data_IF_741817515719
#
_entry.id   IF_741817515719
#
_cell.length_a   1.000
_cell.length_b   1.000
_cell.length_c   1.000
_cell.angle_alpha   90.00
_cell.angle_beta   90.00
_cell.angle_gamma   90.00
#
_symmetry.space_group_name_H-M   'P 1'
#
loop_
_entity.id
_entity.type
_entity.pdbx_description
1 polymer ?
#
# COMPACT_ATOMS: atom_id res chain seq x y z
N UNK A 1 -12.11 8.85 17.37
CA UNK A 1 -11.31 7.97 17.44
C UNK A 1 -11.52 6.75 17.10
N UNK A 2 -12.61 6.22 16.86
CA UNK A 2 -12.97 4.65 16.37
C UNK A 2 -12.38 4.54 15.06
N UNK A 3 -12.35 5.50 14.28
CA UNK A 3 -11.70 5.62 12.43
C UNK A 3 -10.52 5.20 12.47
N UNK A 4 -9.46 6.34 13.51
CA UNK A 4 -8.31 6.21 13.41
C UNK A 4 -7.88 5.07 13.81
N UNK A 5 -8.08 4.51 15.10
CA UNK A 5 -8.04 3.05 15.34
C UNK A 5 -8.24 2.14 14.08
N UNK A 6 -9.15 2.26 13.42
CA UNK A 6 -9.51 1.33 12.46
C UNK A 6 -8.38 1.34 11.27
N UNK A 7 -7.65 2.91 10.92
CA UNK A 7 -6.67 2.80 10.01
C UNK A 7 -5.26 2.30 10.84
N UNK A 8 -5.46 2.84 12.00
CA UNK A 8 -4.33 1.99 12.87
C UNK A 8 -3.76 0.65 12.58
N UNK A 9 -4.72 0.12 12.81
CA UNK A 9 -4.60 -1.72 12.72
C UNK A 9 -4.66 -2.00 11.44
N UNK A 10 -5.54 -1.77 10.51
CA UNK A 10 -5.74 -2.13 9.37
C UNK A 10 -4.28 -1.82 8.51
N UNK A 11 -3.70 -0.26 8.64
CA UNK A 11 -2.15 -0.22 8.30
C UNK A 11 -1.09 -1.37 8.72
N UNK A 12 -1.58 -1.78 10.18
CA UNK A 12 -0.21 -2.63 11.09
C UNK A 12 -0.74 -4.10 10.31
N UNK A 13 -1.97 -4.74 10.04
CA UNK A 13 -1.89 -5.83 9.50
C UNK A 13 -1.30 -5.49 8.00
N UNK A 14 -1.31 -4.92 7.15
CA UNK A 14 -0.89 -4.68 5.62
C UNK A 14 0.38 -4.81 6.11
N UNK A 15 1.59 -4.07 6.53
CA UNK A 15 2.86 -4.14 6.97
C UNK A 15 3.49 -5.49 7.86
N UNK A 16 2.42 -5.68 8.56
CA UNK A 16 3.07 -6.87 9.32
C UNK A 16 2.65 -8.35 8.39
N UNK A 17 1.43 -8.37 7.78
CA UNK A 17 1.19 -9.76 6.93
C UNK A 17 1.71 -9.81 5.67
N UNK A 18 2.03 -8.28 5.01
CA UNK A 18 2.91 -8.32 3.62
C UNK A 18 4.15 -8.15 3.76
N UNK A 19 4.81 -7.35 4.45
CA UNK A 19 6.25 -7.22 4.66
C UNK A 19 6.99 -8.63 5.80
N UNK A 20 6.14 -8.90 6.54
CA UNK A 20 6.51 -10.43 7.22
C UNK A 20 6.23 -11.81 6.51
N UNK A 21 5.49 -11.76 5.12
CA UNK A 21 5.83 -12.73 4.38
C UNK A 21 7.04 -12.50 3.34
N UNK A 22 7.11 -11.48 3.09
CA UNK A 22 8.88 -11.00 2.50
C UNK A 22 9.98 -11.59 3.65
N UNK A 23 9.45 -11.04 4.76
CA UNK A 23 10.76 -11.39 5.43
C UNK A 23 11.25 -12.65 6.37
N UNK A 24 9.66 -13.03 6.38
CA UNK A 24 9.70 -14.64 7.33
C UNK A 24 9.79 -15.51 6.15
N UNK A 25 9.17 -15.99 4.97
CA UNK A 25 8.55 -16.58 4.24
C UNK A 25 8.83 -16.98 2.69
N UNK A 26 9.41 -15.64 1.77
CA UNK A 26 9.79 -15.36 1.02
C UNK A 26 10.69 -16.29 0.45
N UNK A 27 11.89 -16.52 1.06
CA UNK A 27 13.02 -17.12 0.38
C UNK A 27 13.40 -18.10 1.62
N UNK A 28 12.02 -19.27 1.90
CA UNK A 28 12.14 -19.92 2.95
C UNK A 28 12.74 -21.77 2.02
N UNK A 29 13.66 -21.89 2.50
CA UNK A 29 14.51 -23.13 1.89
C UNK A 29 13.33 -23.62 1.50
N UNK A 30 13.55 -24.66 0.03
CA UNK A 30 12.84 -25.33 -0.72
C UNK A 30 11.25 -24.93 -0.76
N UNK A 31 10.55 -24.20 0.52
CA UNK A 31 9.37 -24.57 0.41
C UNK A 31 8.90 -22.49 0.83
N UNK A 32 9.59 -21.38 0.02
CA UNK A 32 9.20 -20.05 0.01
C UNK A 32 8.48 -20.17 -0.69
N UNK A 33 7.42 -18.66 -0.33
CA UNK A 33 6.58 -18.77 -0.97
C UNK A 33 6.59 -17.56 -2.25
N UNK A 34 7.70 -17.17 -2.33
CA UNK A 34 8.29 -16.47 -3.66
C UNK A 34 7.50 -15.46 -3.85
N UNK A 35 7.94 -14.44 -4.91
CA UNK A 35 7.08 -13.72 -5.41
C UNK A 35 5.58 -13.55 -5.37
N UNK A 36 5.19 -14.68 -5.71
CA UNK A 36 3.81 -14.89 -6.22
C UNK A 36 3.08 -14.78 -4.57
N UNK A 37 3.45 -15.97 -3.64
CA UNK A 37 2.93 -15.75 -2.35
C UNK A 37 3.29 -14.07 -1.31
N UNK A 38 4.38 -13.47 -1.76
CA UNK A 38 4.30 -12.26 -0.97
C UNK A 38 3.21 -11.34 -2.24
N UNK A 39 3.21 -11.67 -2.94
CA UNK A 39 2.07 -10.63 -3.44
C UNK A 39 0.27 -11.12 -3.53
N UNK A 40 0.05 -12.14 -2.81
CA UNK A 40 -1.56 -12.83 -2.56
C UNK A 40 -0.94 -12.31 -1.13
N UNK A 41 -0.47 -12.19 -0.23
CA UNK A 41 -0.32 -11.82 1.32
C UNK A 41 -0.78 -10.30 1.12
N UNK A 42 -0.04 -9.31 0.61
CA UNK A 42 0.11 -7.72 0.43
C UNK A 42 -1.70 -7.90 -0.09
N UNK A 43 -1.92 -8.32 -0.96
CA UNK A 43 -3.71 -8.25 -1.51
C UNK A 43 -4.82 -8.73 -0.77
N UNK A 44 -4.34 -9.92 0.07
CA UNK A 44 -5.02 -10.71 1.34
C UNK A 44 -5.17 -10.06 2.57
N UNK A 45 -4.13 -9.18 3.21
CA UNK A 45 -4.03 -8.19 4.06
C UNK A 45 -5.04 -6.77 4.04
N UNK A 46 -5.35 -6.50 2.51
CA UNK A 46 -6.15 -5.55 2.47
C UNK A 46 -7.08 -5.91 2.31
N UNK A 47 -7.74 -6.95 1.85
CA UNK A 47 -9.08 -7.88 1.41
C UNK A 47 -9.36 -8.02 2.51
N UNK A 48 -8.99 -8.49 3.72
CA UNK A 48 -9.83 -8.98 5.06
C UNK A 48 -9.96 -8.09 6.26
N UNK A 49 -8.69 -6.93 6.26
CA UNK A 49 -9.09 -5.92 6.80
C UNK A 49 -10.38 -4.57 6.36
N UNK A 50 -10.06 -4.81 4.43
CA UNK A 50 -11.30 -4.32 3.86
C UNK A 50 -12.89 -4.22 4.76
N UNK A 51 -12.64 -5.57 4.90
CA UNK A 51 -14.32 -6.52 5.32
C UNK A 51 -14.49 -5.85 6.53
N UNK A 52 -12.95 -6.46 7.51
CA UNK A 52 -12.93 -6.28 9.22
C UNK A 52 -13.49 -4.95 9.65
N UNK A 53 -12.94 -3.72 8.81
CA UNK A 53 -12.66 -2.75 9.79
C UNK A 53 -12.98 -1.16 9.01
N UNK A 54 -13.16 -1.61 7.44
CA UNK A 54 -13.82 -1.02 6.17
C UNK A 54 -15.02 0.20 6.66
N UNK A 55 -15.52 -0.48 7.12
CA UNK A 55 -17.21 -0.14 7.63
C UNK A 55 -17.24 0.92 8.98
N UNK A 56 -15.84 1.39 9.36
CA UNK A 56 -15.59 2.11 10.45
C UNK A 56 -15.02 3.09 9.82
N UNK A 57 -14.05 2.61 8.93
CA UNK A 57 -13.18 4.52 8.24
C UNK A 57 -12.42 4.39 7.24
N UNK A 58 -13.57 3.32 6.36
CA UNK A 58 -13.42 3.80 5.27
C UNK A 58 -12.17 2.55 4.20
N UNK A 59 -11.26 2.21 5.31
CA UNK A 59 -10.62 1.27 4.83
C UNK A 59 -9.37 1.66 4.43
N UNK A 60 -8.73 3.03 3.93
CA UNK A 60 -7.83 3.51 4.14
C UNK A 60 -6.36 3.11 3.76
N UNK A 61 -5.89 2.90 4.96
CA UNK A 61 -4.86 1.98 5.45
C UNK A 61 -3.25 2.10 4.47
N UNK A 62 -3.20 3.52 4.04
CA UNK A 62 -2.51 4.05 2.94
C UNK A 62 -2.42 5.75 2.46
N UNK A 63 -1.61 6.23 2.92
CA UNK A 63 -1.37 8.03 2.79
C UNK A 63 -1.92 8.61 1.73
N UNK A 64 -1.52 7.54 0.42
CA UNK A 64 -1.52 8.09 -0.88
C UNK A 64 -3.15 7.81 -1.71
N UNK A 65 -3.43 6.65 -0.85
CA UNK A 65 -5.19 6.01 -1.34
C UNK A 65 -5.87 7.65 -0.21
N UNK A 66 -5.81 7.98 0.80
CA UNK A 66 -6.18 9.20 1.58
C UNK A 66 -6.20 10.64 0.76
N UNK A 67 -5.16 10.98 0.21
CA UNK A 67 -4.90 11.77 -0.70
C UNK A 67 -5.74 11.93 -2.32
N UNK A 68 -5.96 10.61 -2.43
CA UNK A 68 -6.74 10.12 -3.76
C UNK A 68 -8.11 10.22 -3.25
N UNK A 69 -8.69 9.55 -2.27
CA UNK A 69 -9.81 10.01 -2.04
C UNK A 69 -10.47 11.53 -1.17
N UNK A 70 -9.15 12.06 -0.98
CA UNK A 70 -9.47 13.46 -0.73
C UNK A 70 -9.75 14.45 -2.05
N UNK A 71 -9.06 13.79 -3.22
CA UNK A 71 -9.04 14.58 -4.23
C UNK A 71 -10.08 13.77 -5.21
N UNK A 72 -10.31 13.13 -4.75
CA UNK A 72 -12.01 12.49 -5.23
C UNK A 72 -12.92 12.88 -4.60
N UNK A 73 -13.17 13.76 -4.12
CA UNK A 73 -14.24 14.29 -2.62
C UNK A 73 -14.65 13.42 -2.26
N UNK A 74 -14.37 11.99 -2.32
CA UNK A 74 -14.95 10.91 -1.35
C UNK A 74 -14.29 11.05 0.53
N UNK A 75 -13.33 11.90 0.46
CA UNK A 75 -12.95 12.18 1.90
C UNK A 75 -12.95 13.04 2.17
N UNK A 76 -13.25 13.15 3.88
CA UNK A 76 -13.07 15.07 4.67
C UNK A 76 -11.59 15.16 5.07
N UNK A 77 -11.13 16.37 4.26
CA UNK A 77 -10.34 17.00 5.19
C UNK A 77 -9.56 17.33 6.20
N UNK A 78 -10.76 17.37 7.25
CA UNK A 78 -10.27 17.36 8.90
C UNK A 78 -9.63 16.04 9.51
N UNK A 79 -10.37 14.86 8.88
CA UNK A 79 -9.59 13.50 8.99
C UNK A 79 -8.42 13.41 8.17
N UNK A 80 -8.04 13.75 6.96
CA UNK A 80 -6.95 13.83 6.08
C UNK A 80 -5.46 13.30 7.19
N UNK A 81 -4.93 14.71 8.29
CA UNK A 81 -3.65 14.47 8.92
C UNK A 81 -4.04 13.10 9.97
N UNK A 82 -4.87 12.74 10.86
CA UNK A 82 -4.78 11.80 11.89
C UNK A 82 -5.56 10.72 11.17
N UNK A 83 -5.63 10.23 9.96
CA UNK A 83 -5.34 9.02 8.87
C UNK A 83 -3.97 8.93 8.93
N UNK A 84 -3.65 10.00 7.99
CA UNK A 84 -1.92 9.58 7.77
C UNK A 84 -1.57 10.00 8.91
N UNK A 85 -1.35 10.14 10.50
CA UNK A 85 -0.51 9.62 11.55
C UNK A 85 -1.51 8.30 12.00
N UNK A 86 -2.19 7.79 11.94
CA UNK A 86 -2.68 6.56 12.67
C UNK A 86 -2.02 5.64 11.54
N UNK A 87 -2.00 5.90 10.41
CA UNK A 87 -1.39 4.86 9.39
C UNK A 87 0.18 4.19 9.61
N UNK A 88 0.63 5.89 9.82
CA UNK A 88 2.26 5.95 9.53
C UNK A 88 2.59 5.11 10.70
N UNK A 89 2.19 5.09 11.95
CA UNK A 89 2.37 4.73 13.29
C UNK A 89 1.64 3.03 13.72
N UNK A 90 1.09 3.06 12.61
CA UNK A 90 0.30 1.64 12.14
C UNK A 90 1.53 0.84 11.80
N UNK A 91 2.22 1.34 10.70
CA UNK A 91 3.23 0.61 9.90
C UNK A 91 4.37 0.78 10.85
N UNK A 92 4.61 1.50 11.90
CA UNK A 92 5.95 1.51 12.63
C UNK A 92 5.61 0.33 13.41
N UNK A 93 4.30 0.28 13.83
CA UNK A 93 3.82 -0.60 15.02
C UNK A 93 4.50 -1.70 14.64
N UNK A 94 4.07 -2.33 13.66
CA UNK A 94 3.80 -3.90 12.91
C UNK A 94 5.78 -3.90 12.35
N UNK A 95 5.82 -2.76 12.17
CA UNK A 95 7.61 -2.95 12.01
C UNK A 95 8.29 -3.29 12.91
N UNK A 96 7.75 -2.89 13.72
CA UNK A 96 8.62 -3.31 15.48
C UNK A 96 8.69 -4.61 15.77
N UNK A 97 7.52 -5.20 15.81
CA UNK A 97 6.79 -6.67 16.00
C UNK A 97 7.27 -7.31 15.33
N UNK A 98 7.05 -7.25 13.64
CA UNK A 98 8.42 -7.79 12.90
C UNK A 98 9.73 -8.39 13.14
N UNK A 99 10.17 -6.80 13.24
CA UNK A 99 11.84 -6.92 13.62
C UNK A 99 12.25 -7.67 14.87
N UNK A 100 11.21 -7.61 16.44
CA UNK A 100 11.32 -7.82 17.64
C UNK A 100 11.41 -9.43 17.09
N UNK A 101 10.42 -10.22 16.63
CA UNK A 101 10.27 -11.65 15.75
C UNK A 101 11.65 -12.00 14.93
N UNK A 102 11.79 -11.44 13.67
CA UNK A 102 12.83 -11.71 13.58
C UNK A 102 14.44 -11.73 14.22
N UNK A 103 14.59 -10.73 15.10
CA UNK A 103 15.78 -10.99 15.86
C UNK A 103 15.64 -12.02 17.37
N UNK A 104 14.73 -12.75 16.74
CA UNK A 104 14.92 -14.33 17.54
C UNK A 104 15.64 -15.12 16.38
N UNK A 105 16.04 -14.84 15.47
CA UNK A 105 16.44 -15.83 14.49
C UNK A 105 18.40 -14.93 14.67
N UNK A 106 18.78 -16.65 15.37
CA UNK A 106 20.83 -16.03 15.50
C UNK A 106 21.08 -15.24 14.12
N UNK A 107 21.88 -14.35 13.87
CA UNK A 107 22.60 -13.32 12.65
C UNK A 107 21.45 -12.77 11.92
N UNK A 108 20.54 -12.58 12.42
CA UNK A 108 19.72 -11.89 12.00
C UNK A 108 19.83 -9.98 11.86
N UNK A 109 20.66 -9.51 10.48
CA UNK A 109 20.75 -8.26 10.38
C UNK A 109 19.52 -7.40 9.55
N UNK A 110 18.43 -6.69 10.17
CA UNK A 110 17.75 -5.98 9.24
C UNK A 110 18.33 -4.96 8.23
N UNK A 111 19.53 -4.64 8.50
CA UNK A 111 20.28 -3.82 7.35
C UNK A 111 20.44 -4.46 5.89
N UNK A 112 21.10 -5.72 6.47
CA UNK A 112 22.02 -6.56 5.38
C UNK A 112 20.95 -7.34 4.54
N UNK A 113 19.28 -7.35 5.52
CA UNK A 113 18.34 -8.61 4.89
C UNK A 113 17.64 -7.49 3.60
N UNK A 114 17.61 -6.12 3.83
CA UNK A 114 17.01 -5.13 3.41
C UNK A 114 15.28 -5.12 4.06
N UNK A 115 15.16 -5.87 4.97
CA UNK A 115 14.16 -5.39 6.14
C UNK A 115 12.59 -5.80 5.39
N UNK A 116 12.47 -5.92 3.71
CA UNK A 116 11.35 -5.52 2.79
C UNK A 116 11.14 -4.56 2.81
N UNK A 117 12.36 -3.63 2.41
CA UNK A 117 12.21 -1.69 2.13
C UNK A 117 12.25 -2.01 0.69
N UNK A 118 11.93 -0.60 0.58
CA UNK A 118 11.79 0.03 -0.59
C UNK A 118 13.00 0.74 -1.74
N UNK A 119 13.03 0.33 -2.42
CA UNK A 119 14.60 0.67 -3.50
C UNK A 119 14.25 0.87 -4.53
N UNK A 120 15.35 1.67 -5.29
CA UNK A 120 15.68 1.91 -6.52
C UNK A 120 17.45 1.68 -7.22
N UNK A 121 17.67 1.78 -8.38
CA UNK A 121 19.21 1.54 -8.42
C UNK A 121 19.81 0.44 -7.88
N UNK A 122 20.36 0.80 -7.28
CA UNK A 122 21.16 -0.40 -6.72
C UNK A 122 20.33 -1.00 -5.46
N UNK A 123 19.32 -0.57 -5.34
CA UNK A 123 18.25 -1.27 -3.63
C UNK A 123 17.27 -1.44 -4.77
N UNK A 124 17.29 -1.56 -5.84
CA UNK A 124 16.09 -2.42 -6.64
C UNK A 124 16.45 -3.78 -6.01
N UNK A 125 15.27 -4.37 -6.45
CA UNK A 125 15.12 -6.28 -6.52
C UNK A 125 16.28 -6.85 -7.73
N UNK A 126 16.01 -5.93 -8.84
CA UNK A 126 16.77 -6.45 -10.07
C UNK A 126 17.39 -4.94 -11.08
N UNK A 127 17.79 -4.00 -10.37
CA UNK A 127 18.76 -3.23 -10.45
C UNK A 127 17.75 -1.93 -11.20
N UNK A 128 16.32 -1.92 -11.34
CA UNK A 128 15.70 -1.13 -12.09
C UNK A 128 15.86 0.57 -11.79
N UNK A 129 16.65 1.55 -12.55
CA UNK A 129 17.01 3.35 -12.08
C UNK A 129 15.79 3.81 -11.42
N UNK A 130 16.12 5.07 -11.27
CA UNK A 130 15.40 5.97 -10.01
C UNK A 130 14.00 6.17 -10.86
N UNK A 131 14.37 6.51 -12.60
CA UNK A 131 12.96 6.68 -13.19
C UNK A 131 12.24 5.61 -13.98
N UNK A 132 12.98 4.50 -13.70
CA UNK A 132 11.68 3.43 -13.77
C UNK A 132 10.68 2.76 -12.41
N UNK A 133 11.90 3.18 -11.54
CA UNK A 133 10.99 3.65 -9.98
C UNK A 133 9.71 4.36 -9.74
N UNK A 134 9.95 5.45 -10.37
CA UNK A 134 9.39 7.08 -10.38
C UNK A 134 7.90 6.96 -11.17
N UNK A 135 8.07 5.65 -11.98
CA UNK A 135 6.94 5.70 -13.48
C UNK A 135 6.11 4.48 -12.97
N UNK A 136 6.80 3.18 -12.68
CA UNK A 136 6.19 2.19 -11.77
C UNK A 136 5.25 2.35 -10.79
N UNK A 137 5.91 3.36 -9.25
CA UNK A 137 4.77 3.66 -8.29
C UNK A 137 3.71 4.96 -8.60
N UNK A 138 3.98 5.85 -9.84
CA UNK A 138 3.12 6.56 -9.79
C UNK A 138 2.16 6.53 -10.63
N UNK A 139 2.24 5.39 -11.64
CA UNK A 139 1.29 4.51 -12.73
C UNK A 139 0.81 3.28 -11.99
N UNK A 140 0.89 2.54 -11.09
CA UNK A 140 0.73 1.61 -10.21
C UNK A 140 -0.40 2.19 -9.68
N UNK A 141 0.20 3.12 -8.79
CA UNK A 141 -0.94 3.84 -7.35
C UNK A 141 -2.01 4.74 -8.39
N UNK A 142 -1.82 5.19 -9.54
CA UNK A 142 -2.94 5.56 -10.52
C UNK A 142 -4.24 4.84 -10.57
N UNK A 143 -3.91 3.53 -11.01
CA UNK A 143 -4.71 2.22 -11.66
C UNK A 143 -5.40 2.13 -10.24
N UNK A 144 -4.50 1.61 -8.79
CA UNK A 144 -4.91 1.81 -7.38
C UNK A 144 -6.39 2.21 -7.44
N UNK A 145 -5.74 3.35 -7.79
CA UNK A 145 -7.05 5.02 -7.13
C UNK A 145 -8.19 4.43 -7.87
N UNK A 146 -7.99 4.10 -9.43
CA UNK A 146 -9.05 4.05 -10.21
C UNK A 146 -9.65 2.50 -9.96
N UNK A 147 -9.05 1.53 -9.15
CA UNK A 147 -9.96 0.57 -8.86
C UNK A 147 -10.31 0.60 -7.28
N UNK A 148 -10.18 1.52 -6.68
CA UNK A 148 -10.64 1.47 -5.43
C UNK A 148 -11.81 2.52 -6.04
N UNK A 149 -11.78 3.73 -6.20
CA UNK A 149 -12.82 4.59 -6.61
C UNK A 149 -13.68 3.99 -7.88
N UNK A 150 -13.65 2.92 -8.41
CA UNK A 150 -14.18 2.28 -9.15
C UNK A 150 -15.21 1.11 -8.01
N UNK A 151 -14.60 0.66 -7.53
CA UNK A 151 -15.07 -0.72 -6.85
C UNK A 151 -16.06 -0.02 -5.29
N UNK A 152 -15.95 1.30 -5.27
CA UNK A 152 -16.58 1.85 -4.16
C UNK A 152 -18.22 2.62 -4.86
N UNK A 153 -17.82 3.21 -6.25
CA UNK A 153 -18.79 3.68 -6.63
C UNK A 153 -20.23 3.35 -6.17
N UNK A 154 -21.23 4.24 -5.99
CA UNK A 154 -22.47 3.51 -5.83
C UNK A 154 -23.24 3.04 -6.63
N UNK A 155 -22.79 2.94 -8.20
CA UNK A 155 -23.33 1.82 -9.14
C UNK A 155 -22.32 0.57 -9.18
N UNK A 156 -21.48 0.35 -8.16
CA UNK A 156 -20.59 -1.04 -8.48
C UNK A 156 -21.59 -2.06 -7.85
N UNK A 157 -21.10 -3.16 -7.67
CA UNK A 157 -22.01 -4.60 -7.08
C UNK A 157 -21.40 -4.29 -5.07
N UNK A 158 -22.31 -3.64 -4.50
CA UNK A 158 -22.28 -3.71 -3.18
C UNK A 158 -21.89 -5.38 -2.52
N UNK A 159 -20.79 -5.01 -1.74
CA UNK A 159 -19.94 -5.80 -0.50
C UNK A 159 -18.79 -6.37 -1.13
N UNK A 160 -18.33 -6.34 -3.01
CA UNK A 160 -17.57 -6.65 -3.40
C UNK A 160 -16.34 -5.93 -3.67
N UNK A 161 -15.96 -4.58 -3.27
CA UNK A 161 -14.90 -3.58 -3.30
C UNK A 161 -14.02 -4.35 -2.40
N UNK A 162 -13.53 -4.56 -1.28
CA UNK A 162 -12.95 -5.27 -0.44
C UNK A 162 -11.98 -6.60 -1.46
N UNK A 163 -12.83 -7.10 -2.10
CA UNK A 163 -12.03 -8.43 -3.29
C UNK A 163 -11.31 -7.74 -4.14
N UNK A 164 -12.41 -6.61 -4.89
CA UNK A 164 -11.54 -5.74 -6.18
C UNK A 164 -10.11 -5.31 -5.73
N UNK A 165 -9.98 -4.47 -4.55
CA UNK A 165 -9.04 -3.46 -4.46
C UNK A 165 -7.90 -4.57 -3.98
N UNK A 166 -8.21 -5.68 -3.00
CA UNK A 166 -7.12 -6.69 -2.31
C UNK A 166 -6.72 -7.29 -3.76
N UNK A 167 -7.63 -7.86 -4.70
CA UNK A 167 -6.82 -8.63 -6.10
C UNK A 167 -6.09 -7.41 -6.59
N UNK A 168 -6.65 -6.34 -6.76
CA UNK A 168 -5.75 -5.31 -7.33
C UNK A 168 -4.44 -5.21 -7.10
N UNK A 169 -4.48 -5.07 -5.63
CA UNK A 169 -3.31 -4.91 -4.87
C UNK A 169 -2.05 -6.44 -5.07
N UNK A 170 -2.87 -6.95 -4.84
CA UNK A 170 -2.17 -8.62 -5.47
C UNK A 170 -1.66 -8.33 -6.61
N UNK A 171 -2.40 -7.98 -7.69
CA UNK A 171 -1.65 -7.55 -9.51
C UNK A 171 -0.61 -7.03 -9.39
N UNK A 172 -0.79 -5.40 -8.56
CA UNK A 172 0.12 -4.72 -8.42
C UNK A 172 1.61 -4.99 -7.89
N UNK A 173 1.42 -6.30 -7.02
CA UNK A 173 2.93 -6.74 -6.15
C UNK A 173 3.33 -7.69 -7.23
N UNK A 174 2.43 -8.73 -7.93
CA UNK A 174 3.06 -9.65 -9.14
C UNK A 174 3.66 -9.07 -10.20
N UNK A 175 3.69 -7.76 -10.62
CA UNK A 175 4.41 -6.43 -11.15
C UNK A 175 5.47 -5.95 -10.96
N UNK A 176 5.77 -5.33 -9.65
CA UNK A 176 6.53 -4.46 -9.34
C UNK A 176 7.24 -4.81 -8.09
N UNK A 177 7.20 -5.90 -7.73
CA UNK A 177 8.55 -6.74 -6.45
C UNK A 177 9.33 -6.50 -7.38
N UNK A 178 10.18 -6.77 -8.54
CA UNK A 178 11.24 -6.85 -9.22
C UNK A 178 11.81 -5.50 -9.33
N UNK A 179 10.36 -4.77 -8.96
CA UNK A 179 11.29 -3.28 -9.77
C UNK A 179 11.35 -2.24 -8.46
N UNK A 180 10.70 -2.36 -7.73
CA UNK A 180 10.62 -1.25 -5.97
C UNK A 180 10.69 -1.98 -4.71
N UNK A 181 10.50 -3.32 -4.73
CA UNK A 181 10.30 -4.12 -4.25
C UNK A 181 8.44 -3.27 -3.67
N UNK A 182 7.87 -3.01 -4.46
CA UNK A 182 6.53 -2.48 -4.53
C UNK A 182 5.92 -1.95 -2.47
N UNK A 183 5.79 -0.32 -3.30
CA UNK A 183 5.25 0.58 -2.85
C UNK A 183 3.94 1.18 -2.44
N UNK A 184 3.66 1.89 -3.26
CA UNK A 184 2.25 1.93 -3.62
C UNK A 184 1.10 2.89 -2.39
N UNK A 185 2.40 2.71 -1.14
CA UNK A 185 2.25 2.85 0.07
C UNK A 185 2.84 3.54 1.03
N UNK A 186 2.96 5.22 0.95
CA UNK A 186 3.56 5.72 1.99
C UNK A 186 4.06 4.92 3.54
N UNK A 187 2.70 4.93 4.27
CA UNK A 187 3.10 4.69 5.14
C UNK A 187 4.13 3.12 5.55
N UNK A 188 3.41 2.16 4.13
CA UNK A 188 3.95 0.83 4.09
C UNK A 188 5.63 0.90 4.06
N UNK A 189 6.14 2.12 2.84
CA UNK A 189 7.66 2.11 3.20
C UNK A 189 8.59 3.10 4.11
N UNK A 190 7.55 3.60 5.06
CA UNK A 190 8.18 4.30 6.28
C UNK A 190 8.17 3.29 7.39
N UNK A 191 7.27 2.16 7.54
CA UNK A 191 7.72 1.61 8.54
C UNK A 191 9.04 0.93 8.24
N UNK A 192 8.99 0.46 7.50
CA UNK A 192 10.42 -0.59 7.38
C UNK A 192 11.18 0.19 7.02
N UNK A 193 11.48 1.26 6.09
CA UNK A 193 12.82 2.12 6.50
C UNK A 193 13.50 2.44 7.87
N UNK A 194 12.97 2.88 8.72
CA UNK A 194 13.41 3.08 9.79
C UNK A 194 13.41 2.09 10.96
N UNK A 195 13.66 0.59 10.08
CA UNK A 195 14.33 -0.31 11.04
C UNK A 195 15.49 -0.95 10.22
N UNK A 196 15.60 -0.97 8.77
CA UNK A 196 16.37 -1.00 7.89
C UNK A 196 17.16 0.38 8.00
N UNK A 197 16.84 1.72 8.00
CA UNK A 197 17.87 2.60 8.59
C UNK A 197 18.57 3.12 6.92
N UNK A 198 19.71 3.96 6.81
CA UNK A 198 20.80 3.93 6.02
C UNK A 198 19.97 4.22 4.26
N UNK A 199 20.28 3.62 3.56
CA UNK A 199 19.72 3.93 1.82
C UNK A 199 18.01 3.45 1.92
N UNK A 200 17.40 3.17 3.13
CA UNK A 200 15.72 2.81 2.65
C UNK A 200 15.34 4.19 3.10
N UNK A 201 15.93 4.82 3.91
CA UNK A 201 15.72 6.19 4.74
C UNK A 201 16.00 7.18 3.77
N UNK A 202 17.06 7.30 2.86
CA UNK A 202 17.65 8.30 1.74
C UNK A 202 17.03 7.88 0.89
N UNK A 203 16.11 6.75 0.81
CA UNK A 203 15.27 6.81 -0.74
C UNK A 203 13.63 6.75 -0.41
N UNK A 204 13.38 6.84 0.56
CA UNK A 204 12.14 6.81 1.34
C UNK A 204 11.10 8.43 0.60
N UNK A 205 11.75 9.43 0.00
CA UNK A 205 11.24 10.08 -0.52
C UNK A 205 10.04 9.81 -1.61
N UNK A 206 11.11 9.33 -2.42
CA UNK A 206 10.26 8.73 -3.53
C UNK A 206 9.01 7.58 -3.14
N UNK A 207 8.95 6.97 -2.68
CA UNK A 207 7.61 5.85 -2.25
C UNK A 207 6.91 7.31 -1.04
N UNK A 208 6.97 8.09 -1.03
CA UNK A 208 5.76 9.23 -0.58
C UNK A 208 5.48 9.87 -1.90
N UNK A 209 6.32 10.60 -2.56
CA UNK A 209 6.25 11.57 -3.46
C UNK A 209 5.61 10.69 -4.81
N UNK A 210 5.86 9.97 -5.23
CA UNK A 210 5.37 8.95 -6.49
C UNK A 210 4.09 8.35 -6.24
N UNK A 211 3.79 7.43 -5.24
CA UNK A 211 2.37 7.02 -5.09
C UNK A 211 0.88 8.04 -5.03
N UNK A 212 1.50 9.11 -4.62
CA UNK A 212 0.48 10.49 -4.08
C UNK A 212 0.21 11.30 -5.12
N UNK A 213 1.32 11.18 -5.96
CA UNK A 213 1.19 11.64 -7.47
C UNK A 213 0.46 10.88 -8.39
N UNK A 214 0.71 9.58 -8.29
CA UNK A 214 -0.55 8.68 -8.93
C UNK A 214 -1.56 8.55 -7.88
N UNK A 215 -1.51 8.95 -6.92
CA UNK A 215 -2.96 8.78 -6.39
C UNK A 215 -3.80 10.07 -7.15
N UNK A 216 -3.11 10.92 -6.87
CA UNK A 216 -4.15 12.01 -7.68
C UNK A 216 -4.39 11.97 -9.06
N UNK A 217 -3.77 11.50 -9.84
CA UNK A 217 -3.99 11.16 -11.08
C UNK A 217 -5.11 10.41 -11.39
N UNK A 218 -4.83 9.17 -10.75
CA UNK A 218 -5.71 8.17 -10.56
C UNK A 218 -7.00 8.52 -10.20
N UNK A 219 -6.93 9.68 -9.20
CA UNK A 219 -8.64 10.02 -8.67
C UNK A 219 -8.64 11.31 -9.76
N UNK A 220 -8.07 11.71 -10.66
CA UNK A 220 -8.90 13.13 -11.70
C UNK A 220 -9.27 11.76 -12.53
N UNK A 221 -8.64 11.02 -13.25
CA UNK A 221 -8.62 10.12 -14.50
C UNK A 221 -10.15 9.68 -13.93
N UNK A 222 -10.30 9.27 -12.82
CA UNK A 222 -11.50 8.44 -12.56
C UNK A 222 -13.10 9.67 -12.38
N UNK A 223 -12.50 10.57 -11.90
CA UNK A 223 -13.68 11.40 -12.38
C UNK A 223 -14.16 12.34 -13.54
N UNK A 224 -12.63 12.21 -14.39
CA UNK A 224 -13.33 12.40 -15.82
C UNK A 224 -13.44 11.44 -16.80
N UNK A 225 -13.52 9.89 -16.15
CA UNK A 225 -14.53 9.25 -16.76
C UNK A 225 -15.90 8.55 -16.05
N UNK A 226 -16.11 9.08 -14.85
CA UNK A 226 -16.95 9.04 -14.02
C UNK A 226 -18.42 10.38 -14.51
N UNK A 227 -18.11 11.18 -14.79
CA UNK A 227 -18.54 12.43 -15.21
C UNK A 227 -19.35 12.24 -16.33
N UNK A 228 -20.89 12.01 -16.08
CA UNK A 228 -22.01 11.68 -16.97
C UNK A 228 -22.33 12.75 -16.88
N UNK A 229 -21.86 13.89 -18.39
CA UNK A 229 -22.53 14.27 -18.65
C UNK A 229 -23.66 14.44 -19.15
N UNK A 230 -24.47 15.33 -17.67
CA UNK A 230 -25.74 15.68 -18.48
C UNK A 230 -26.57 15.03 -19.16
N UNK A 231 -26.65 13.69 -19.33
CA UNK A 231 -27.78 12.87 -19.77
C UNK A 231 -29.10 13.02 -18.54
N UNK A 232 -30.00 13.91 -18.88
CA UNK A 232 -31.24 14.04 -18.19
C UNK A 232 -31.99 13.12 -18.43
N UNK A 233 -32.14 12.13 -17.58
CA UNK A 233 -33.43 11.05 -18.32
C UNK A 233 -34.22 11.67 -18.88
N UNK A 234 -34.38 11.00 -19.96
CA UNK A 234 -35.28 10.47 -20.66
C UNK A 234 -36.14 10.03 -19.90
N UNK A 235 -37.27 10.03 -19.52
CA UNK A 235 -38.42 9.15 -18.80
C UNK A 235 -39.01 8.60 -19.81
#
# INVERSE_FOLDING_TARGET
MKRYLAEFFGTFWLVFGGCGSAVFAAAFPELGIGFVGVSLAFGLTVLTMAYAVGHISGGHFNPAVSVGLLVGGRFDKKDFVPYVIAQVIGAIAAAAVLYLIASGKAGFDAAASGFASNGYGEHSPNGYSLVSALVAEVVLTAFFLIIILGATDERAPKGFAPIAIGLGLTLIHLISIPITNTSVNPARSTGVAIFQGGWALEQLWLFWVAPIVGAIIGAIVYKVMGCTCGCKSVK
#
